data_IF_356078927121
#
_entry.id   IF_356078927121
#
_cell.length_a   1.000
_cell.length_b   1.000
_cell.length_c   1.000
_cell.angle_alpha   90.00
_cell.angle_beta   90.00
_cell.angle_gamma   90.00
#
_symmetry.space_group_name_H-M   'P 1'
#
loop_
_entity.id
_entity.type
_entity.pdbx_description
1 polymer ?
#
# COMPACT_ATOMS: atom_id res chain seq x y z
N UNK A 1 54.67 29.61 1.31
CA UNK A 1 53.66 29.00 1.33
C UNK A 1 53.35 28.09 2.87
N UNK A 2 52.31 28.36 2.93
CA UNK A 2 52.36 27.49 4.52
C UNK A 2 51.10 27.32 4.30
N UNK A 3 51.04 25.53 3.91
CA UNK A 3 50.02 24.81 3.99
C UNK A 3 49.30 24.39 5.57
N UNK A 4 48.74 25.11 5.99
CA UNK A 4 47.80 24.90 6.96
C UNK A 4 46.61 24.04 6.50
N UNK A 5 46.76 22.76 6.85
CA UNK A 5 46.09 21.37 6.60
C UNK A 5 45.25 21.87 8.45
N UNK A 6 43.98 22.30 8.07
CA UNK A 6 43.06 22.24 8.84
C UNK A 6 42.34 21.12 9.18
N UNK A 7 43.08 20.54 9.84
CA UNK A 7 42.53 18.89 10.18
C UNK A 7 41.41 19.45 11.28
N UNK A 8 40.06 19.83 11.35
CA UNK A 8 39.07 20.07 11.78
C UNK A 8 38.88 19.10 12.47
N UNK A 9 39.06 18.07 14.03
CA UNK A 9 38.96 17.43 15.09
C UNK A 9 37.47 17.19 14.85
N UNK A 10 36.62 16.96 13.88
CA UNK A 10 34.87 16.91 14.03
C UNK A 10 34.83 16.34 15.83
N UNK A 11 34.14 17.13 15.78
CA UNK A 11 33.89 17.27 17.45
C UNK A 11 33.08 16.23 17.80
N UNK A 12 33.62 15.31 18.60
CA UNK A 12 33.19 13.66 18.76
C UNK A 12 31.71 13.89 19.34
N UNK A 13 31.07 13.40 18.54
CA UNK A 13 29.10 13.32 19.21
C UNK A 13 28.64 12.55 20.02
N UNK A 14 29.04 13.10 21.29
CA UNK A 14 28.99 12.09 22.50
C UNK A 14 26.84 11.36 22.37
N UNK A 15 25.96 12.17 21.55
CA UNK A 15 24.95 11.90 21.88
C UNK A 15 24.63 9.92 21.84
N UNK A 16 25.32 9.36 20.37
CA UNK A 16 24.90 7.75 20.32
C UNK A 16 25.19 7.39 21.67
N UNK A 17 26.01 7.48 22.20
CA UNK A 17 27.10 6.78 23.60
C UNK A 17 25.87 7.41 24.70
N UNK A 18 25.42 8.68 24.47
CA UNK A 18 24.39 8.82 25.70
C UNK A 18 22.96 7.75 25.54
N UNK A 19 22.12 7.56 24.77
CA UNK A 19 21.31 6.62 23.94
C UNK A 19 22.14 5.13 24.47
N UNK A 20 22.53 4.74 24.25
CA UNK A 20 23.38 3.40 24.38
C UNK A 20 23.36 3.26 26.15
N UNK A 21 23.87 4.40 26.82
CA UNK A 21 23.86 3.90 28.41
C UNK A 21 22.42 4.09 29.43
N UNK A 22 21.65 5.07 28.16
CA UNK A 22 20.18 5.03 28.30
C UNK A 22 19.50 3.92 28.15
N UNK A 23 20.21 2.97 26.88
CA UNK A 23 18.88 2.18 26.94
C UNK A 23 19.34 0.84 27.77
N UNK A 24 20.82 0.72 27.95
CA UNK A 24 21.62 -0.38 29.47
C UNK A 24 21.29 0.00 30.75
N UNK A 25 20.51 1.28 31.05
CA UNK A 25 19.97 1.79 32.53
C UNK A 25 18.83 1.51 32.60
N UNK A 26 17.88 1.31 31.22
CA UNK A 26 16.13 0.71 30.99
C UNK A 26 16.46 -0.57 31.27
N UNK A 27 17.49 -1.30 30.95
CA UNK A 27 17.53 -3.29 31.25
C UNK A 27 17.75 -3.51 32.26
N UNK A 28 18.47 -2.82 32.97
CA UNK A 28 19.45 -3.11 34.20
C UNK A 28 18.11 -2.97 34.89
N UNK A 29 17.81 -1.79 34.75
CA UNK A 29 16.11 -1.11 35.63
C UNK A 29 14.89 -2.76 35.49
N UNK A 30 14.89 -3.21 34.66
CA UNK A 30 13.58 -3.73 34.14
C UNK A 30 14.37 -5.12 35.02
N UNK A 31 15.31 -5.71 34.72
CA UNK A 31 15.97 -6.62 34.74
C UNK A 31 16.17 -7.05 36.58
N UNK A 32 16.57 -6.01 37.16
CA UNK A 32 16.40 -6.11 38.78
C UNK A 32 15.35 -5.78 39.16
N UNK A 33 14.36 -5.02 38.78
CA UNK A 33 13.01 -4.74 39.30
C UNK A 33 11.61 -4.97 38.11
N UNK A 34 11.26 -6.32 37.83
CA UNK A 34 10.93 -6.68 36.98
C UNK A 34 9.41 -6.02 36.31
N UNK A 35 8.52 -5.50 37.88
CA UNK A 35 7.17 -4.97 37.57
C UNK A 35 7.77 -3.73 37.39
N UNK A 36 9.00 -2.61 37.64
CA UNK A 36 9.38 -1.66 36.13
C UNK A 36 8.85 -1.14 35.19
N UNK A 37 8.64 -2.16 34.72
CA UNK A 37 8.34 -2.41 33.11
C UNK A 37 6.62 -1.79 32.51
N UNK A 38 5.74 -1.61 33.96
CA UNK A 38 4.44 -1.00 33.67
C UNK A 38 4.71 0.47 33.36
N UNK A 39 5.53 1.26 34.27
CA UNK A 39 6.35 1.95 34.07
C UNK A 39 7.51 2.49 32.83
N UNK A 40 8.78 2.14 32.99
CA UNK A 40 9.50 2.29 32.04
C UNK A 40 9.13 2.16 30.25
N UNK A 41 8.06 1.61 30.24
CA UNK A 41 7.61 0.96 28.72
C UNK A 41 6.87 2.58 28.54
N UNK A 42 5.92 3.17 28.89
CA UNK A 42 5.25 4.17 29.05
C UNK A 42 6.05 5.47 29.54
N UNK A 43 6.70 5.28 30.06
CA UNK A 43 7.55 6.68 30.14
C UNK A 43 8.85 6.48 29.01
N UNK A 44 9.66 5.75 28.56
CA UNK A 44 10.07 5.82 27.39
C UNK A 44 9.79 6.25 26.09
N UNK A 45 7.96 5.64 26.09
CA UNK A 45 7.51 6.16 24.72
C UNK A 45 7.07 7.33 24.71
N UNK A 46 6.70 7.75 26.52
CA UNK A 46 6.40 9.15 26.07
C UNK A 46 7.41 10.17 26.44
N UNK A 47 8.47 9.91 26.69
CA UNK A 47 9.38 10.44 26.48
C UNK A 47 10.28 10.98 25.24
N UNK A 48 10.41 10.11 24.29
CA UNK A 48 10.24 9.74 22.95
C UNK A 48 9.43 10.90 22.20
N UNK A 49 7.93 10.69 22.77
CA UNK A 49 6.89 11.19 22.06
C UNK A 49 7.30 12.75 22.31
N UNK A 50 6.94 13.35 23.57
CA UNK A 50 7.42 14.61 23.51
C UNK A 50 8.83 15.22 23.71
N UNK A 51 10.22 14.27 23.08
CA UNK A 51 11.31 14.76 22.62
C UNK A 51 10.95 14.81 20.98
N UNK A 52 10.42 14.21 20.20
CA UNK A 52 9.85 13.81 18.90
C UNK A 52 9.15 15.96 18.32
N UNK A 53 8.16 15.94 19.42
CA UNK A 53 7.31 16.78 19.45
C UNK A 53 8.19 18.15 19.59
N UNK A 54 9.10 18.17 20.72
CA UNK A 54 10.04 19.31 20.83
C UNK A 54 11.15 19.33 19.63
N UNK A 55 11.69 18.62 18.76
CA UNK A 55 12.50 18.88 17.85
C UNK A 55 11.85 19.10 16.77
N UNK A 56 10.17 18.91 16.73
CA UNK A 56 9.70 19.38 15.34
C UNK A 56 9.21 20.88 15.70
N UNK A 57 8.94 21.12 16.78
CA UNK A 57 8.63 22.67 17.07
C UNK A 57 10.16 23.98 16.89
N UNK A 58 11.11 22.72 17.72
CA UNK A 58 12.18 23.69 17.56
C UNK A 58 13.19 24.03 15.88
N UNK A 59 13.13 23.31 15.56
CA UNK A 59 13.56 23.26 14.06
C UNK A 59 12.73 23.69 12.79
N UNK A 60 11.50 24.03 13.31
CA UNK A 60 10.59 24.52 12.65
C UNK A 60 10.11 23.60 11.24
N UNK A 61 10.16 22.37 11.77
CA UNK A 61 9.47 21.79 10.91
C UNK A 61 7.86 21.01 10.72
N UNK A 62 7.38 22.20 11.54
CA UNK A 62 6.17 22.33 11.51
C UNK A 62 4.96 23.29 10.30
N UNK A 63 6.01 23.94 10.30
CA UNK A 63 5.62 25.32 8.93
C UNK A 63 5.23 24.05 7.77
N UNK A 64 6.59 22.94 7.66
CA UNK A 64 5.89 22.32 6.38
C UNK A 64 5.24 21.01 6.64
N UNK A 65 5.02 20.56 7.76
CA UNK A 65 3.76 19.92 8.12
C UNK A 65 2.15 20.73 7.36
N UNK A 66 2.65 22.06 8.13
CA UNK A 66 0.86 22.83 8.14
C UNK A 66 0.91 23.28 6.45
N UNK A 67 2.39 23.59 5.71
CA UNK A 67 2.05 23.51 4.38
C UNK A 67 1.27 22.76 3.74
N UNK A 68 1.90 21.39 3.85
CA UNK A 68 1.71 20.38 3.10
C UNK A 68 -0.34 19.98 3.09
N UNK A 69 -0.86 20.47 4.17
CA UNK A 69 -1.92 20.62 4.64
C UNK A 69 -3.03 21.10 3.94
N UNK A 70 -2.31 23.12 3.76
CA UNK A 70 -2.67 24.14 2.66
C UNK A 70 -2.10 23.82 1.68
N UNK A 71 -1.68 22.99 0.91
CA UNK A 71 -1.30 22.49 -0.55
C UNK A 71 -2.54 21.49 -0.72
N UNK A 72 -2.43 20.90 -0.09
CA UNK A 72 -3.90 19.73 0.05
C UNK A 72 -5.46 20.59 0.09
N UNK A 73 -5.50 21.44 0.59
CA UNK A 73 -6.73 21.62 1.06
C UNK A 73 -7.09 23.24 -0.47
N UNK A 74 -6.00 23.52 -0.70
CA UNK A 74 -5.67 24.58 -1.94
C UNK A 74 -6.22 23.60 -3.22
N UNK A 75 -5.31 22.65 -3.28
CA UNK A 75 -5.70 21.30 -4.12
C UNK A 75 -7.34 20.43 -4.38
N UNK A 76 -7.55 20.31 -3.47
CA UNK A 76 -8.85 20.40 -3.08
C UNK A 76 -9.88 20.99 -3.87
N UNK A 77 -9.93 23.12 -3.51
CA UNK A 77 -10.70 23.46 -3.79
C UNK A 77 -10.39 23.78 -5.35
N UNK A 78 -9.79 23.66 -5.95
CA UNK A 78 -9.43 23.73 -7.69
C UNK A 78 -9.67 22.49 -8.09
N UNK A 79 -9.71 21.48 -7.40
CA UNK A 79 -10.22 19.93 -8.02
C UNK A 79 -11.63 19.63 -8.08
N UNK A 80 -12.64 20.37 -7.38
CA UNK A 80 -13.82 20.89 -7.23
C UNK A 80 -14.49 21.95 -8.17
N UNK A 81 -13.74 22.48 -8.49
CA UNK A 81 -14.41 23.69 -9.94
C UNK A 81 -13.81 22.98 -11.32
N UNK A 82 -13.43 22.17 -11.62
CA UNK A 82 -13.05 21.35 -12.67
C UNK A 82 -13.17 20.44 -13.12
N UNK A 83 -14.31 19.98 -13.63
CA UNK A 83 -15.12 18.54 -14.04
C UNK A 83 -14.13 18.06 -14.62
N UNK A 84 -14.16 16.58 -14.01
CA UNK A 84 -14.25 15.58 -14.51
C UNK A 84 -12.03 15.75 -14.44
N UNK A 85 -11.67 16.79 -14.87
CA UNK A 85 -9.83 16.53 -15.16
C UNK A 85 -9.73 16.65 -12.82
N UNK A 86 -10.21 17.63 -12.48
CA UNK A 86 -10.16 17.73 -11.28
C UNK A 86 -9.70 16.57 -10.38
N UNK A 87 -10.95 15.33 -10.52
CA UNK A 87 -10.52 14.39 -9.80
C UNK A 87 -9.22 13.20 -9.94
N UNK A 88 -9.26 13.59 -11.44
CA UNK A 88 -7.46 12.50 -11.72
C UNK A 88 -6.68 13.36 -10.72
N UNK A 89 -6.89 14.41 -11.02
CA UNK A 89 -5.39 15.58 -9.64
C UNK A 89 -5.20 15.03 -8.55
N UNK A 90 -6.53 14.81 -7.71
CA UNK A 90 -6.78 14.27 -6.37
C UNK A 90 -6.54 13.54 -6.38
N UNK A 91 -6.29 12.04 -7.17
CA UNK A 91 -6.21 10.57 -7.08
C UNK A 91 -4.83 10.60 -7.49
N UNK A 92 -4.23 11.38 -8.43
CA UNK A 92 -2.67 11.99 -8.07
C UNK A 92 -1.83 12.26 -7.17
N UNK A 93 -2.60 13.05 -6.28
CA UNK A 93 -2.27 13.79 -5.18
C UNK A 93 -2.08 12.77 -3.93
N UNK A 94 -3.07 11.79 -3.90
CA UNK A 94 -3.38 10.89 -3.05
C UNK A 94 -2.23 9.75 -3.02
N UNK A 95 -2.59 9.27 -4.48
CA UNK A 95 -1.14 8.24 -4.68
C UNK A 95 0.36 8.50 -4.11
N UNK A 96 0.45 10.10 -4.80
CA UNK A 96 1.69 10.41 -4.25
C UNK A 96 2.09 10.41 -3.25
N UNK A 97 1.20 10.70 -2.31
CA UNK A 97 1.37 10.88 -0.46
C UNK A 97 1.10 9.63 -0.23
N UNK A 98 0.61 8.64 -0.60
CA UNK A 98 0.44 7.47 -0.57
C UNK A 98 2.44 6.44 -0.69
N UNK A 99 2.50 6.72 -2.00
CA UNK A 99 4.26 6.40 -2.32
C UNK A 99 4.79 6.68 -1.39
N UNK A 100 5.15 8.35 -1.28
CA UNK A 100 5.98 8.82 0.03
C UNK A 100 6.03 8.01 1.25
N UNK A 101 4.47 7.86 1.61
CA UNK A 101 4.87 7.10 3.11
C UNK A 101 4.80 5.83 2.49
N UNK A 102 4.88 5.10 1.83
CA UNK A 102 5.55 3.78 1.65
C UNK A 102 7.39 3.40 1.82
N UNK A 103 7.26 4.66 1.29
CA UNK A 103 9.03 4.96 1.15
C UNK A 103 9.58 5.47 2.50
N UNK A 104 8.88 6.34 3.52
CA UNK A 104 8.47 6.59 4.70
C UNK A 104 8.99 4.99 5.65
N UNK A 105 7.84 4.68 5.65
CA UNK A 105 7.56 3.16 6.10
C UNK A 105 9.01 2.36 5.76
N UNK A 106 9.50 2.14 4.21
CA UNK A 106 10.23 1.01 4.18
C UNK A 106 11.87 1.96 5.09
N UNK A 107 12.05 3.15 5.02
CA UNK A 107 13.14 3.64 5.85
C UNK A 107 13.32 3.59 6.93
N UNK A 108 11.95 3.51 7.86
CA UNK A 108 11.89 3.00 9.31
C UNK A 108 11.78 1.77 9.68
N UNK A 109 11.92 1.06 8.52
CA UNK A 109 11.76 -0.87 8.55
C UNK A 109 12.69 -1.22 9.64
N UNK A 110 13.77 -0.89 9.31
CA UNK A 110 15.37 -1.44 9.92
C UNK A 110 15.19 -0.94 11.69
N UNK A 111 14.97 0.62 11.94
CA UNK A 111 14.59 0.80 12.98
C UNK A 111 13.34 0.42 13.86
N UNK A 112 12.57 0.07 13.33
CA UNK A 112 11.36 -0.78 13.57
C UNK A 112 11.59 -2.22 14.11
N UNK A 113 12.20 -2.87 13.32
CA UNK A 113 13.04 -3.99 13.71
C UNK A 113 13.95 -4.13 15.09
N UNK A 114 14.32 -3.41 15.19
CA UNK A 114 15.69 -3.13 16.59
C UNK A 114 14.39 -2.67 17.73
N UNK A 115 13.80 -1.46 17.22
CA UNK A 115 12.83 -1.13 18.43
C UNK A 115 12.07 -2.43 19.09
N UNK A 116 11.63 -2.88 17.79
CA UNK A 116 10.51 -4.77 18.30
C UNK A 116 11.53 -5.39 19.01
N UNK A 117 12.78 -5.69 18.78
CA UNK A 117 13.58 -6.67 19.01
C UNK A 117 13.76 -5.67 20.69
N UNK A 118 14.06 -4.55 21.10
CA UNK A 118 14.35 -3.93 22.21
C UNK A 118 12.62 -3.96 22.84
N UNK A 119 11.56 -4.04 22.45
CA UNK A 119 10.77 -3.88 23.19
C UNK A 119 10.24 -5.56 23.94
N UNK A 120 10.42 -6.22 22.99
CA UNK A 120 10.49 -7.64 22.87
C UNK A 120 11.25 -8.73 24.20
N UNK A 121 12.36 -7.88 23.85
CA UNK A 121 13.02 -8.61 24.98
C UNK A 121 13.09 -7.96 26.50
N UNK A 122 12.52 -6.81 26.51
CA UNK A 122 11.87 -6.37 27.72
C UNK A 122 10.57 -7.50 28.38
N UNK A 123 9.83 -7.35 27.24
CA UNK A 123 7.99 -7.79 27.31
C UNK A 123 8.42 -9.48 27.67
N UNK A 124 9.08 -10.13 27.13
CA UNK A 124 8.69 -11.47 26.94
C UNK A 124 9.15 -12.26 28.67
N UNK A 125 10.38 -11.64 28.95
CA UNK A 125 10.66 -12.63 30.16
C UNK A 125 9.34 -12.40 31.08
N UNK A 126 8.81 -10.57 31.14
CA UNK A 126 7.56 -9.98 32.35
C UNK A 126 6.65 -11.40 31.89
N UNK A 127 6.33 -11.19 30.58
CA UNK A 127 4.85 -12.32 30.28
C UNK A 127 5.06 -14.15 30.58
N UNK A 128 6.08 -14.29 30.45
CA UNK A 128 5.97 -15.70 31.06
C UNK A 128 6.29 -15.76 32.66
N UNK A 129 7.04 -14.42 33.19
CA UNK A 129 6.66 -15.19 34.66
C UNK A 129 5.52 -14.69 35.22
N UNK A 130 4.61 -14.19 34.48
CA UNK A 130 2.86 -13.57 34.95
C UNK A 130 2.24 -14.91 34.27
N UNK A 131 2.80 -15.26 33.59
CA UNK A 131 1.81 -16.64 33.14
C UNK A 131 2.08 -18.02 33.78
N UNK A 132 3.57 -17.97 33.95
CA UNK A 132 3.81 -19.10 35.06
C UNK A 132 4.43 -18.95 36.47
N UNK A 133 3.46 -18.21 37.14
CA UNK A 133 3.52 -17.76 38.49
C UNK A 133 4.55 -18.96 39.22
N UNK A 134 5.52 -18.69 39.80
CA UNK A 134 6.79 -19.44 40.63
C UNK A 134 7.65 -19.99 39.84
N UNK A 135 7.69 -19.78 38.42
CA UNK A 135 9.02 -20.38 37.95
C UNK A 135 9.80 -19.47 37.06
N UNK A 136 10.17 -18.29 37.48
CA UNK A 136 11.35 -17.60 36.39
C UNK A 136 12.24 -18.47 35.73
N UNK A 137 12.08 -17.99 34.87
CA UNK A 137 13.07 -19.04 33.90
C UNK A 137 14.57 -17.67 33.41
N UNK A 138 15.59 -18.06 34.42
CA UNK A 138 16.58 -17.21 34.13
C UNK A 138 17.06 -17.39 33.08
N UNK A 139 17.24 -18.22 32.45
CA UNK A 139 17.72 -18.83 30.84
C UNK A 139 16.89 -17.90 29.87
N UNK A 140 16.11 -17.82 30.15
CA UNK A 140 14.82 -17.09 29.51
C UNK A 140 15.38 -15.70 29.16
N UNK A 141 15.55 -14.90 30.52
CA UNK A 141 16.09 -13.27 30.53
C UNK A 141 17.20 -13.46 30.66
N UNK A 142 18.28 -14.30 30.76
CA UNK A 142 19.83 -13.99 30.33
C UNK A 142 19.80 -13.84 28.37
N UNK A 143 18.83 -14.60 27.81
CA UNK A 143 19.09 -14.74 26.59
C UNK A 143 18.22 -13.48 25.97
N UNK A 144 17.10 -13.02 26.44
CA UNK A 144 16.36 -12.11 26.55
C UNK A 144 17.60 -10.51 26.56
N UNK A 145 18.19 -10.25 27.23
CA UNK A 145 19.44 -9.84 27.74
C UNK A 145 20.41 -8.94 26.65
N UNK A 146 20.83 -10.53 26.29
CA UNK A 146 21.87 -10.59 25.24
C UNK A 146 20.87 -10.26 23.96
N UNK A 147 20.09 -10.39 23.41
CA UNK A 147 19.08 -9.93 22.23
C UNK A 147 19.48 -8.60 22.62
N UNK A 148 18.55 -7.70 23.95
CA UNK A 148 18.58 -6.66 23.90
C UNK A 148 20.17 -5.74 23.60
N UNK A 149 20.86 -6.62 24.38
CA UNK A 149 21.83 -5.51 23.91
C UNK A 149 22.77 -5.73 22.73
N UNK A 150 22.85 -6.65 21.59
CA UNK A 150 23.14 -6.60 20.25
C UNK A 150 21.99 -5.50 19.76
N UNK A 151 20.93 -5.69 20.06
CA UNK A 151 20.20 -4.46 19.45
C UNK A 151 20.24 -3.05 20.25
N UNK A 152 20.36 -2.87 21.06
CA UNK A 152 20.97 -1.59 21.68
C UNK A 152 22.60 -1.16 20.97
N UNK A 153 23.21 -1.75 20.54
CA UNK A 153 24.13 -1.69 19.86
C UNK A 153 23.91 -1.26 18.17
N UNK A 154 23.04 -2.34 18.08
CA UNK A 154 22.55 -1.89 16.46
C UNK A 154 21.78 -0.53 16.42
N UNK A 155 21.04 -0.07 17.09
CA UNK A 155 20.53 0.89 17.55
C UNK A 155 21.70 1.94 17.52
N UNK A 156 22.52 1.97 18.58
CA UNK A 156 23.47 3.19 18.57
C UNK A 156 24.76 3.56 17.00
N UNK A 157 24.74 1.97 16.99
CA UNK A 157 25.32 2.26 15.50
C UNK A 157 24.61 3.31 14.47
N UNK A 158 23.89 2.79 14.30
CA UNK A 158 22.39 3.45 13.05
C UNK A 158 22.59 5.22 13.67
N UNK A 159 22.17 5.44 14.45
CA UNK A 159 22.54 6.71 15.41
C UNK A 159 23.50 7.58 14.81
N UNK A 160 24.27 6.47 15.33
CA UNK A 160 26.23 7.28 14.85
C UNK A 160 26.20 7.71 14.11
N UNK A 161 25.99 6.82 12.81
CA UNK A 161 26.44 6.90 10.90
C UNK A 161 25.55 8.19 10.75
N UNK A 162 24.11 8.51 11.20
CA UNK A 162 23.44 9.71 10.55
C UNK A 162 23.62 11.00 11.30
N UNK A 163 23.80 10.95 12.59
CA UNK A 163 23.82 12.00 13.38
C UNK A 163 25.54 13.27 13.71
N UNK A 164 25.18 14.32 13.69
CA UNK A 164 26.35 15.09 13.69
C UNK A 164 26.31 15.70 14.75
N UNK A 165 25.06 15.98 15.58
CA UNK A 165 24.85 16.97 16.54
C UNK A 165 24.17 15.64 17.80
N UNK A 166 24.25 16.10 19.04
CA UNK A 166 23.50 15.06 19.94
C UNK A 166 22.38 15.55 20.03
N UNK A 167 21.68 16.54 19.78
CA UNK A 167 20.44 16.94 19.75
C UNK A 167 20.08 16.24 18.60
N UNK A 168 20.52 15.86 17.36
CA UNK A 168 19.77 15.44 16.62
C UNK A 168 20.10 13.92 16.47
N UNK A 169 21.01 13.29 17.24
CA UNK A 169 20.90 11.97 18.05
C UNK A 169 19.69 11.50 18.82
N UNK A 170 19.24 12.74 19.66
CA UNK A 170 18.35 12.10 20.55
C UNK A 170 16.98 11.69 19.56
N UNK A 171 16.90 12.93 18.85
CA UNK A 171 15.60 13.03 17.68
C UNK A 171 15.90 11.60 16.99
N UNK A 172 16.46 10.89 16.01
CA UNK A 172 16.74 9.46 15.84
C UNK A 172 16.73 8.61 16.69
N UNK A 173 17.44 8.90 18.19
CA UNK A 173 16.94 7.82 19.14
C UNK A 173 14.65 8.08 19.65
N UNK A 174 14.57 8.95 19.52
CA UNK A 174 13.03 8.99 19.48
C UNK A 174 11.98 8.74 18.29
N UNK A 175 12.95 8.61 17.01
CA UNK A 175 11.99 8.27 16.00
C UNK A 175 12.34 6.60 16.09
N UNK A 176 13.09 6.03 16.24
CA UNK A 176 13.17 4.58 16.53
C UNK A 176 12.84 4.03 17.39
N UNK A 177 12.76 4.37 18.99
CA UNK A 177 11.70 4.39 19.67
C UNK A 177 10.25 4.53 19.28
N UNK A 178 10.02 4.98 18.63
CA UNK A 178 8.21 5.37 18.22
C UNK A 178 8.08 4.83 16.47
N UNK A 179 9.08 4.34 15.90
CA UNK A 179 9.08 3.54 14.85
C UNK A 179 8.15 2.87 14.06
N UNK A 180 7.55 1.46 15.51
CA UNK A 180 6.71 0.27 15.54
C UNK A 180 5.05 0.79 15.71
N UNK A 181 4.75 1.78 16.44
CA UNK A 181 3.82 2.73 16.75
C UNK A 181 3.77 3.62 15.32
N UNK A 182 4.55 4.53 14.91
CA UNK A 182 4.25 5.20 13.59
C UNK A 182 4.31 4.49 12.42
N UNK A 183 4.42 3.43 12.34
CA UNK A 183 4.27 2.56 11.00
C UNK A 183 3.40 1.98 11.57
N UNK A 184 2.56 1.67 12.57
CA UNK A 184 1.05 1.14 12.19
C UNK A 184 0.31 2.20 12.07
N UNK A 185 0.31 3.59 12.50
CA UNK A 185 -0.19 4.56 12.15
C UNK A 185 -0.21 4.61 10.92
N UNK A 186 0.61 5.06 10.36
CA UNK A 186 0.98 5.32 9.07
C UNK A 186 0.45 4.67 8.07
N UNK A 187 0.09 3.13 8.39
CA UNK A 187 -0.50 1.93 7.86
C UNK A 187 -2.36 1.95 7.88
N UNK A 188 -2.68 2.74 8.65
CA UNK A 188 -3.91 3.09 9.47
C UNK A 188 -4.25 4.06 8.40
N UNK A 189 -3.46 5.47 8.69
CA UNK A 189 -4.14 6.82 8.08
C UNK A 189 -4.02 6.41 6.69
N UNK A 190 -2.94 5.67 5.73
CA UNK A 190 -3.07 4.98 4.23
C UNK A 190 -4.53 4.49 4.37
N UNK A 191 -4.91 3.16 4.83
CA UNK A 191 -6.42 2.20 5.02
C UNK A 191 -7.18 3.41 4.99
N UNK A 192 -6.88 4.54 6.11
CA UNK A 192 -8.58 5.31 6.24
C UNK A 192 -8.27 6.21 5.34
N UNK A 193 -7.25 7.01 4.08
CA UNK A 193 -6.90 8.19 2.94
C UNK A 193 -7.57 7.12 1.69
N UNK A 194 -7.26 5.83 1.60
CA UNK A 194 -8.00 4.92 0.66
C UNK A 194 -9.32 4.97 0.75
N UNK A 195 -10.46 4.21 1.92
CA UNK A 195 -11.43 4.21 1.99
C UNK A 195 -12.02 5.65 2.20
N UNK A 196 -11.55 6.75 2.16
CA UNK A 196 -12.34 7.95 2.12
C UNK A 196 -12.27 8.34 0.74
N UNK A 197 -11.01 7.80 -0.56
CA UNK A 197 -10.85 8.26 -1.54
C UNK A 197 -12.14 7.27 -2.68
N UNK A 198 -12.10 6.37 -2.23
CA UNK A 198 -12.84 4.97 -2.55
C UNK A 198 -14.41 5.40 -2.11
N UNK A 199 -14.93 5.91 -1.27
CA UNK A 199 -16.37 6.22 -0.97
C UNK A 199 -17.27 7.11 -1.65
N UNK A 200 -17.33 6.71 -2.43
CA UNK A 200 -18.42 7.31 -3.25
C UNK A 200 -19.45 7.41 -2.62
N UNK A 201 -20.04 8.69 -2.55
CA UNK A 201 -21.20 9.56 -1.84
C UNK A 201 -21.93 9.24 -3.06
N UNK A 202 -23.35 9.16 -3.09
CA UNK A 202 -24.48 8.98 -4.07
C UNK A 202 -24.87 10.69 -3.51
N UNK A 203 -24.33 12.05 -4.54
CA UNK A 203 -25.25 12.96 -4.71
C UNK A 203 -26.47 12.90 -5.59
N UNK A 204 -27.77 12.53 -4.22
CA UNK A 204 -28.72 12.65 -5.43
C UNK A 204 -29.25 14.01 -5.95
N UNK A 205 -29.09 14.39 -7.22
CA UNK A 205 -29.12 15.59 -8.05
C UNK A 205 -30.93 15.57 -8.62
N UNK A 206 -32.20 16.33 -8.04
CA UNK A 206 -33.52 15.77 -8.20
C UNK A 206 -33.54 16.58 -9.22
N UNK A 207 -33.64 16.43 -10.51
CA UNK A 207 -34.03 17.20 -11.37
C UNK A 207 -35.71 17.00 -12.11
N UNK A 208 -36.27 18.20 -11.99
CA UNK A 208 -37.40 18.51 -12.83
C UNK A 208 -37.65 18.19 -14.15
N UNK A 209 -38.49 17.08 -14.88
CA UNK A 209 -38.46 17.23 -15.92
C UNK A 209 -39.96 17.61 -16.79
N UNK A 210 -40.49 18.30 -17.25
CA UNK A 210 -41.69 18.82 -18.02
C UNK A 210 -42.35 17.40 -19.06
N UNK A 211 -42.70 16.86 -18.40
CA UNK A 211 -43.47 15.80 -19.17
C UNK A 211 -44.88 15.77 -19.86
N UNK A 212 -44.90 15.98 -21.34
CA UNK A 212 -46.83 15.86 -22.16
C UNK A 212 -47.25 14.91 -22.16
N UNK A 213 -48.38 14.85 -21.33
CA UNK A 213 -49.04 13.57 -21.74
C UNK A 213 -50.21 14.04 -22.26
N UNK A 214 -50.25 12.82 -22.95
CA UNK A 214 -51.17 13.18 -24.50
C UNK A 214 -52.18 12.91 -24.14
N UNK A 215 -53.86 13.46 -23.87
CA UNK A 215 -55.04 13.15 -23.58
C UNK A 215 -55.86 12.33 -23.84
N UNK A 216 -56.42 11.71 -23.25
CA UNK A 216 -57.53 10.44 -23.04
C UNK A 216 -58.69 10.49 -22.08
N UNK A 217 -59.84 9.65 -22.43
CA UNK A 217 -60.66 9.77 -22.36
C UNK A 217 -61.31 8.58 -21.30
N UNK A 218 -61.25 9.27 -20.48
CA UNK A 218 -61.64 8.43 -18.78
C UNK A 218 -62.80 7.41 -18.80
N UNK A 219 -62.87 6.43 -18.48
CA UNK A 219 -63.41 4.90 -18.50
C UNK A 219 -64.90 5.73 -18.26
N UNK A 220 -65.19 6.99 -18.09
CA UNK A 220 -66.95 7.40 -17.42
C UNK A 220 -67.20 8.45 -18.97
N UNK A 221 -66.11 8.57 -19.72
CA UNK A 221 -66.69 9.00 -21.48
C UNK A 221 -66.23 10.73 -20.95
N UNK A 222 -65.32 11.18 -19.92
CA UNK A 222 -65.09 12.51 -19.80
C UNK A 222 -63.46 12.53 -20.47
N UNK A 223 -63.74 13.68 -21.63
CA UNK A 223 -62.32 13.61 -22.14
C UNK A 223 -61.21 14.64 -21.42
N UNK A 224 -59.95 14.18 -21.02
CA UNK A 224 -59.25 15.00 -20.68
C UNK A 224 -58.49 15.38 -21.60
N UNK A 225 -58.27 16.37 -21.79
CA UNK A 225 -56.96 17.13 -22.77
C UNK A 225 -55.47 17.29 -22.67
N UNK A 226 -55.00 17.23 -23.66
CA UNK A 226 -53.15 17.34 -23.26
C UNK A 226 -52.84 17.80 -22.00
N UNK A 227 -52.27 18.04 -21.29
CA UNK A 227 -51.08 18.51 -20.15
C UNK A 227 -50.15 18.43 -20.19
N UNK A 228 -49.36 19.25 -19.66
CA UNK A 228 -48.33 18.79 -19.13
C UNK A 228 -47.65 18.57 -17.54
N UNK A 229 -47.08 17.60 -17.13
CA UNK A 229 -47.18 17.26 -15.92
C UNK A 229 -45.42 17.40 -15.23
N UNK A 230 -44.65 18.11 -14.34
CA UNK A 230 -43.50 18.09 -14.18
C UNK A 230 -43.44 16.98 -13.03
N UNK A 231 -42.18 15.96 -13.91
CA UNK A 231 -41.87 14.97 -13.06
C UNK A 231 -40.46 15.37 -12.47
N UNK A 232 -40.90 14.82 -11.12
CA UNK A 232 -39.27 14.80 -10.95
C UNK A 232 -38.59 13.22 -10.34
N UNK A 233 -37.66 13.64 -11.31
CA UNK A 233 -36.49 12.22 -12.00
C UNK A 233 -35.37 12.87 -10.85
N UNK A 234 -35.19 11.36 -10.04
CA UNK A 234 -33.79 11.63 -9.39
C UNK A 234 -32.84 10.94 -10.29
N UNK A 235 -32.19 11.95 -10.77
CA UNK A 235 -30.61 11.55 -11.44
C UNK A 235 -30.26 11.28 -10.52
N UNK A 236 -29.64 9.86 -10.28
CA UNK A 236 -28.54 9.71 -9.09
C UNK A 236 -27.23 10.07 -10.06
N UNK A 237 -26.64 11.16 -9.74
CA UNK A 237 -25.46 11.18 -10.21
C UNK A 237 -24.21 10.93 -9.33
N UNK A 238 -23.47 9.92 -9.68
CA UNK A 238 -22.08 9.89 -8.34
C UNK A 238 -20.85 11.11 -8.03
N UNK A 239 -21.19 12.03 -7.14
CA UNK A 239 -19.95 12.80 -7.01
C UNK A 239 -19.21 12.06 -6.13
N UNK A 240 -18.26 11.53 -6.47
CA UNK A 240 -17.41 11.36 -4.95
C UNK A 240 -17.23 12.57 -4.04
N UNK A 241 -16.97 12.49 -2.85
CA UNK A 241 -17.16 13.53 -2.20
C UNK A 241 -15.71 13.54 -1.72
N UNK A 242 -14.88 14.56 -1.92
CA UNK A 242 -13.31 14.74 -2.04
C UNK A 242 -13.61 15.54 -0.41
N UNK A 243 -12.71 15.34 0.48
CA UNK A 243 -12.38 15.27 1.85
C UNK A 243 -11.47 15.19 2.84
N UNK A 244 -11.95 14.06 3.07
CA UNK A 244 -11.16 13.59 4.06
C UNK A 244 -10.24 12.75 3.86
N UNK A 245 -9.38 12.62 2.65
CA UNK A 245 -8.92 11.43 2.17
C UNK A 245 -7.37 12.23 1.55
N UNK A 246 -7.85 13.36 1.14
CA UNK A 246 -6.36 14.26 0.50
C UNK A 246 -5.71 14.67 1.89
N UNK A 247 -6.45 15.52 2.75
CA UNK A 247 -6.47 15.80 3.92
C UNK A 247 -5.53 15.05 4.83
N UNK A 248 -5.77 14.01 4.86
CA UNK A 248 -4.96 12.91 5.61
C UNK A 248 -3.92 12.53 5.26
N UNK A 249 -4.05 12.17 3.85
CA UNK A 249 -2.86 11.58 2.68
C UNK A 249 -1.56 12.44 3.28
N UNK A 250 -2.19 14.40 2.73
CA UNK A 250 -0.91 15.06 3.13
C UNK A 250 -0.04 15.21 4.67
N UNK A 251 -1.03 14.51 5.09
CA UNK A 251 -0.65 14.71 6.87
C UNK A 251 0.43 13.55 7.35
N UNK A 252 -0.11 12.48 6.19
CA UNK A 252 1.16 11.32 6.27
C UNK A 252 2.34 11.78 5.15
N UNK A 253 2.00 11.80 4.37
CA UNK A 253 3.19 12.48 3.31
C UNK A 253 3.71 13.12 4.01
N UNK A 254 3.38 14.78 4.36
CA UNK A 254 4.41 15.03 4.95
C UNK A 254 5.31 14.89 6.17
N UNK A 255 4.98 14.27 7.37
CA UNK A 255 5.11 13.20 8.49
C UNK A 255 5.85 12.26 7.76
N UNK A 256 5.97 11.64 6.21
CA UNK A 256 6.72 10.65 5.73
C UNK A 256 7.85 11.58 5.32
N UNK A 257 7.66 12.82 4.78
CA UNK A 257 9.02 13.71 4.32
C UNK A 257 9.95 13.92 5.49
N UNK A 258 9.81 13.88 6.72
CA UNK A 258 10.41 14.39 7.88
C UNK A 258 11.48 12.89 8.32
N UNK A 259 10.87 11.88 7.81
CA UNK A 259 11.78 10.80 8.43
C UNK A 259 12.80 9.90 7.31
N UNK A 260 12.17 10.91 5.95
CA UNK A 260 13.48 10.48 4.86
C UNK A 260 14.42 11.24 4.81
N UNK A 261 15.82 10.81 4.77
CA UNK A 261 17.15 11.77 4.92
C UNK A 261 16.86 12.52 3.42
N UNK A 262 17.21 14.19 3.46
CA UNK A 262 17.41 14.77 2.25
C UNK A 262 18.68 14.16 1.72
N UNK A 263 18.67 13.33 0.51
CA UNK A 263 19.51 13.37 -0.82
C UNK A 263 18.48 12.20 -1.87
N UNK A 264 19.63 12.70 -3.29
CA UNK A 264 19.00 12.03 -4.45
C UNK A 264 17.97 12.31 -4.91
N UNK A 265 17.83 13.02 -5.99
CA UNK A 265 16.62 13.51 -6.80
C UNK A 265 17.06 12.57 -7.74
N UNK A 266 16.79 11.76 -8.71
CA UNK A 266 17.14 10.91 -9.83
C UNK A 266 17.07 11.56 -11.55
N UNK A 267 17.56 12.37 -11.93
CA UNK A 267 16.81 13.25 -13.02
C UNK A 267 17.03 11.95 -14.19
N UNK A 268 15.65 11.67 -14.93
CA UNK A 268 15.50 11.26 -16.15
C UNK A 268 16.76 10.39 -16.77
N UNK A 269 16.22 9.42 -16.97
CA UNK A 269 16.29 8.64 -18.23
C UNK A 269 14.98 7.94 -18.99
N UNK A 270 14.35 9.00 -20.00
CA UNK A 270 13.36 8.70 -20.83
C UNK A 270 14.17 8.07 -21.81
N UNK A 271 14.17 6.81 -22.68
CA UNK A 271 14.34 6.40 -24.27
C UNK A 271 14.47 5.35 -24.39
N UNK A 272 14.08 3.83 -23.30
CA UNK A 272 14.13 2.37 -23.49
C UNK A 272 12.83 1.87 -22.94
N UNK A 273 12.14 2.69 -22.46
CA UNK A 273 10.71 2.19 -21.90
C UNK A 273 9.75 1.10 -22.45
N UNK A 274 9.73 1.25 -24.08
CA UNK A 274 8.45 0.79 -24.89
C UNK A 274 8.89 -1.31 -24.97
N UNK A 275 10.12 -1.70 -24.72
CA UNK A 275 10.77 -2.90 -25.09
C UNK A 275 10.84 -3.41 -24.16
N UNK A 276 10.43 -2.87 -22.97
CA UNK A 276 10.68 -3.64 -21.59
C UNK A 276 9.36 -3.90 -20.54
N UNK A 277 8.14 -3.01 -21.04
CA UNK A 277 7.03 -2.92 -20.38
C UNK A 277 6.41 -4.70 -20.15
N UNK A 278 6.45 -5.60 -21.33
CA UNK A 278 6.22 -6.68 -20.91
C UNK A 278 7.03 -7.97 -20.75
N UNK A 279 8.55 -7.72 -20.65
CA UNK A 279 9.25 -8.31 -20.41
C UNK A 279 8.73 -9.56 -19.10
N UNK A 280 9.28 -10.68 -19.16
CA UNK A 280 9.25 -11.92 -17.74
C UNK A 280 9.57 -11.40 -16.59
N UNK A 281 8.82 -11.60 -15.69
CA UNK A 281 9.33 -10.63 -14.38
C UNK A 281 8.71 -11.70 -13.02
N UNK A 282 9.19 -12.82 -12.87
CA UNK A 282 9.56 -13.98 -11.90
C UNK A 282 8.85 -13.15 -10.77
N UNK A 283 9.09 -12.03 -9.78
CA UNK A 283 8.13 -11.63 -8.77
C UNK A 283 6.84 -10.92 -9.09
N UNK A 284 6.14 -10.76 -10.31
CA UNK A 284 5.05 -10.74 -10.71
C UNK A 284 4.18 -11.87 -10.78
N UNK A 285 4.82 -13.13 -11.09
CA UNK A 285 4.38 -14.53 -11.44
C UNK A 285 4.24 -14.11 -13.11
N UNK A 286 4.85 -13.37 -13.68
CA UNK A 286 4.32 -13.16 -15.28
C UNK A 286 5.39 -13.24 -15.72
N UNK A 287 5.46 -14.57 -16.80
CA UNK A 287 6.25 -15.06 -17.98
C UNK A 287 5.87 -14.69 -19.36
N UNK A 288 6.37 -14.60 -20.12
CA UNK A 288 6.72 -14.25 -21.91
C UNK A 288 7.28 -15.13 -22.71
N UNK A 289 6.48 -15.78 -23.69
CA UNK A 289 7.41 -16.86 -24.26
C UNK A 289 8.65 -17.04 -24.22
N UNK A 290 9.68 -16.05 -24.32
CA UNK A 290 11.10 -16.06 -24.40
C UNK A 290 11.59 -16.22 -22.64
N UNK A 291 10.79 -15.71 -22.11
CA UNK A 291 11.37 -16.50 -20.72
C UNK A 291 10.34 -17.58 -19.47
N UNK A 292 9.40 -18.19 -20.29
CA UNK A 292 8.14 -19.43 -19.42
C UNK A 292 9.39 -19.90 -18.82
N UNK A 293 9.08 -20.53 -17.62
CA UNK A 293 9.35 -21.78 -16.51
C UNK A 293 8.85 -22.61 -17.39
N UNK A 294 9.85 -24.01 -18.05
CA UNK A 294 9.43 -24.64 -18.59
C UNK A 294 8.46 -26.30 -17.78
N UNK A 295 9.41 -26.02 -16.48
CA UNK A 295 8.37 -26.78 -15.39
C UNK A 295 6.95 -26.77 -15.05
N UNK A 296 6.99 -25.27 -14.83
CA UNK A 296 5.31 -24.34 -14.15
C UNK A 296 4.40 -24.39 -15.78
N UNK A 297 4.99 -23.98 -16.66
CA UNK A 297 4.09 -24.25 -18.30
C UNK A 297 3.23 -25.40 -18.55
N UNK A 298 4.46 -26.68 -18.52
CA UNK A 298 4.31 -28.19 -18.77
C UNK A 298 3.14 -28.83 -17.49
N UNK A 299 2.50 -27.86 -16.81
CA UNK A 299 2.00 -28.53 -15.84
C UNK A 299 0.50 -27.83 -15.86
N UNK A 300 0.94 -26.39 -16.12
CA UNK A 300 -0.69 -26.05 -16.66
C UNK A 300 -1.22 -26.73 -17.65
N UNK A 301 -0.32 -26.87 -19.12
CA UNK A 301 -0.72 -27.39 -19.78
C UNK A 301 -1.32 -29.07 -19.68
N UNK A 302 -0.60 -29.95 -18.82
CA UNK A 302 -1.43 -30.92 -18.32
C UNK A 302 -2.47 -30.46 -17.79
N UNK A 303 -2.87 -29.69 -16.97
CA UNK A 303 -3.80 -29.17 -16.10
C UNK A 303 -4.75 -29.08 -16.88
N UNK A 304 -4.69 -28.38 -18.16
CA UNK A 304 -5.76 -28.14 -19.62
C UNK A 304 -6.05 -29.26 -20.13
N UNK A 305 -5.30 -30.06 -20.56
CA UNK A 305 -5.87 -31.46 -21.31
C UNK A 305 -6.52 -32.39 -19.88
N UNK A 306 -5.94 -31.84 -18.53
CA UNK A 306 -6.98 -32.96 -18.08
C UNK A 306 -8.67 -32.59 -17.48
N UNK A 307 -8.50 -31.48 -17.81
CA UNK A 307 -9.83 -30.80 -17.54
C UNK A 307 -11.15 -30.90 -18.46
N UNK A 308 -10.30 -32.00 -19.27
CA UNK A 308 -11.44 -31.89 -20.81
C UNK A 308 -12.08 -31.56 -21.89
N UNK A 309 -12.49 -30.46 -21.34
CA UNK A 309 -13.33 -29.03 -21.54
C UNK A 309 -12.94 -28.02 -21.95
N UNK A 310 -11.59 -27.78 -22.12
CA UNK A 310 -11.01 -26.71 -22.64
C UNK A 310 -9.97 -27.69 -23.92
N UNK A 311 -9.69 -26.57 -25.08
CA UNK A 311 -8.91 -26.64 -26.35
C UNK A 311 -7.84 -27.27 -25.65
N UNK A 312 -6.90 -28.17 -26.87
CA UNK A 312 -5.54 -28.67 -26.85
C UNK A 312 -4.69 -27.09 -26.43
N UNK A 313 -3.69 -26.86 -25.81
CA UNK A 313 -2.97 -26.25 -25.72
C UNK A 313 -1.46 -26.59 -25.86
N UNK A 314 -0.76 -26.29 -26.94
CA UNK A 314 0.36 -26.68 -27.11
C UNK A 314 1.69 -25.59 -26.31
N UNK A 315 2.75 -25.78 -25.97
CA UNK A 315 3.89 -24.49 -25.64
C UNK A 315 4.40 -23.72 -26.30
N UNK A 316 3.97 -23.73 -27.57
CA UNK A 316 4.27 -23.45 -28.71
C UNK A 316 3.69 -21.91 -29.03
N UNK A 317 2.36 -21.98 -28.37
CA UNK A 317 1.25 -21.26 -28.62
C UNK A 317 1.18 -20.13 -27.52
N UNK A 318 2.02 -20.14 -26.36
CA UNK A 318 2.23 -19.73 -25.28
C UNK A 318 2.93 -18.35 -25.85
N UNK A 319 2.32 -17.43 -25.56
CA UNK A 319 2.67 -15.90 -25.33
C UNK A 319 2.80 -15.32 -24.15
N UNK A 320 1.86 -15.69 -23.65
CA UNK A 320 2.28 -15.38 -22.47
C UNK A 320 1.43 -16.20 -20.72
N UNK A 321 2.07 -16.49 -20.03
CA UNK A 321 1.89 -17.27 -18.65
C UNK A 321 1.91 -16.80 -17.32
N UNK A 322 0.65 -16.71 -16.83
CA UNK A 322 0.70 -15.86 -15.55
C UNK A 322 -0.11 -16.98 -14.41
N UNK A 323 1.51 -17.26 -13.81
CA UNK A 323 0.96 -18.32 -12.48
C UNK A 323 0.44 -18.06 -11.25
N UNK A 324 -0.67 -18.58 -10.95
CA UNK A 324 -1.66 -18.17 -9.96
C UNK A 324 -1.69 -19.30 -8.83
N UNK A 325 -0.89 -20.29 -8.96
CA UNK A 325 -0.61 -21.37 -7.97
C UNK A 325 0.10 -20.62 -6.47
N UNK A 326 -0.76 -20.66 -5.86
CA UNK A 326 -0.13 -20.33 -4.56
C UNK A 326 0.43 -21.42 -3.59
N UNK A 327 -0.10 -22.91 -3.68
CA UNK A 327 0.52 -24.48 -3.40
C UNK A 327 0.57 -25.16 -4.47
N UNK A 328 1.59 -25.68 -4.96
CA UNK A 328 1.52 -26.59 -5.64
C UNK A 328 2.97 -26.41 -7.22
N UNK A 329 2.43 -26.90 -7.74
CA UNK A 329 3.79 -26.95 -8.88
C UNK A 329 3.70 -26.20 -10.21
N UNK A 330 2.65 -24.89 -10.39
CA UNK A 330 1.90 -24.06 -11.86
C UNK A 330 1.39 -24.82 -12.52
N UNK A 331 0.06 -25.36 -11.89
CA UNK A 331 -1.31 -26.25 -12.36
C UNK A 331 -2.12 -25.38 -12.60
N UNK A 332 -1.85 -23.68 -12.10
CA UNK A 332 -3.06 -22.52 -11.78
C UNK A 332 -2.86 -21.61 -12.69
N UNK A 333 -3.69 -20.92 -13.47
CA UNK A 333 -3.00 -19.78 -14.15
C UNK A 333 -4.28 -18.98 -15.09
N UNK A 334 -3.38 -18.07 -16.14
CA UNK A 334 -4.31 -17.49 -17.01
C UNK A 334 -3.06 -17.65 -18.25
N UNK A 335 -3.01 -18.49 -19.31
CA UNK A 335 -2.44 -18.12 -20.30
C UNK A 335 -3.01 -17.72 -21.30
N UNK A 336 -2.28 -16.60 -22.39
CA UNK A 336 -2.45 -15.87 -22.93
C UNK A 336 -1.87 -16.25 -24.25
N UNK A 337 -2.65 -16.92 -25.60
CA UNK A 337 -2.54 -16.82 -26.87
C UNK A 337 -2.47 -16.11 -27.49
N UNK A 338 -2.38 -16.50 -29.07
CA UNK A 338 -2.79 -14.84 -30.14
C UNK A 338 -4.04 -14.60 -30.54
N UNK A 339 -4.68 -15.99 -30.11
CA UNK A 339 -6.25 -16.06 -30.47
C UNK A 339 -7.31 -15.99 -29.45
N UNK A 340 -6.34 -16.22 -28.24
CA UNK A 340 -7.62 -16.74 -26.77
C UNK A 340 -6.73 -16.99 -25.33
N UNK A 341 -7.72 -16.94 -24.58
CA UNK A 341 -7.62 -16.79 -23.06
C UNK A 341 -7.30 -18.44 -22.39
N UNK A 342 -6.77 -18.55 -21.77
CA UNK A 342 -7.13 -20.01 -21.72
C UNK A 342 -7.15 -19.00 -19.88
N UNK A 343 -7.92 -19.74 -18.55
CA UNK A 343 -7.98 -19.86 -17.63
C UNK A 343 -8.12 -21.15 -16.65
N UNK A 344 -7.37 -21.35 -15.63
CA UNK A 344 -7.52 -22.55 -14.92
C UNK A 344 -7.29 -21.63 -13.39
N UNK A 345 -8.38 -21.24 -12.75
CA UNK A 345 -8.57 -20.45 -11.58
C UNK A 345 -7.94 -20.87 -10.11
N UNK A 346 -7.75 -19.73 -9.23
CA UNK A 346 -6.75 -20.02 -7.78
C UNK A 346 -7.59 -20.81 -7.19
N UNK A 347 -7.26 -20.20 -5.66
CA UNK A 347 -8.00 -21.17 -4.30
C UNK A 347 -9.35 -20.74 -3.88
N UNK A 348 -10.20 -19.78 -5.04
CA UNK A 348 -11.31 -19.98 -4.95
C UNK A 348 -12.26 -20.93 -5.53
N UNK A 349 -12.75 -21.86 -4.72
CA UNK A 349 -13.34 -22.88 -5.61
C UNK A 349 -14.87 -22.58 -6.43
N UNK A 350 -15.49 -21.55 -6.04
CA UNK A 350 -16.60 -20.77 -7.33
C UNK A 350 -16.35 -20.42 -8.37
N UNK A 351 -14.89 -20.34 -9.01
CA UNK A 351 -14.42 -20.11 -10.51
C UNK A 351 -14.64 -21.05 -11.08
N UNK A 352 -15.03 -20.89 -12.57
CA UNK A 352 -15.40 -22.18 -13.36
C UNK A 352 -13.78 -22.20 -14.25
N UNK A 353 -12.85 -23.00 -14.54
CA UNK A 353 -12.30 -23.02 -15.56
C UNK A 353 -13.02 -22.96 -17.28
N UNK A 354 -12.58 -22.15 -17.76
CA UNK A 354 -12.54 -21.53 -19.23
C UNK A 354 -11.39 -21.25 -20.02
N UNK A 355 -12.42 -21.58 -21.38
CA UNK A 355 -11.41 -20.86 -22.78
C UNK A 355 -12.19 -19.82 -23.10
N UNK A 356 -11.83 -18.49 -23.48
CA UNK A 356 -12.38 -17.53 -24.50
C UNK A 356 -11.45 -17.13 -25.27
N UNK A 357 -11.64 -16.77 -26.42
CA UNK A 357 -11.62 -16.27 -28.12
C UNK A 357 -11.32 -14.45 -27.87
N UNK A 358 -10.41 -13.97 -27.91
CA UNK A 358 -10.42 -12.41 -28.17
C UNK A 358 -11.76 -12.16 -28.94
N UNK A 359 -11.85 -12.32 -29.98
CA UNK A 359 -12.87 -12.39 -30.76
C UNK A 359 -14.49 -12.01 -30.18
N UNK A 360 -14.41 -12.48 -28.99
CA UNK A 360 -15.72 -13.20 -28.34
C UNK A 360 -15.59 -11.74 -26.95
N UNK A 361 -14.88 -10.86 -26.81
CA UNK A 361 -14.64 -10.01 -25.98
C UNK A 361 -15.20 -9.21 -26.71
N UNK A 362 -16.43 -8.27 -25.93
CA UNK A 362 -16.63 -7.13 -26.19
C UNK A 362 -16.17 -5.84 -25.35
N UNK A 363 -15.82 -6.12 -24.26
CA UNK A 363 -15.33 -4.94 -22.92
C UNK A 363 -14.64 -6.07 -22.29
N UNK A 364 -13.27 -5.51 -21.80
CA UNK A 364 -12.51 -6.21 -20.43
C UNK A 364 -12.97 -4.69 -19.77
N UNK A 365 -12.97 -5.51 -18.04
CA UNK A 365 -12.69 -4.30 -17.40
C UNK A 365 -12.10 -5.20 -15.76
N UNK A 366 -11.18 -4.10 -15.36
CA UNK A 366 -9.90 -4.41 -14.00
C UNK A 366 -11.07 -3.87 -12.83
N UNK A 367 -11.32 -4.77 -11.51
CA UNK A 367 -12.17 -4.61 -10.57
C UNK A 367 -11.23 -5.34 -9.36
N UNK A 368 -12.51 -5.54 -8.55
CA UNK A 368 -12.52 -5.86 -7.37
C UNK A 368 -11.39 -5.27 -5.90
N UNK A 369 -11.71 -5.85 -4.82
CA UNK A 369 -10.17 -5.33 -3.61
C UNK A 369 -9.11 -5.36 -4.32
N UNK A 370 -8.31 -4.90 -4.58
CA UNK A 370 -6.77 -4.70 -4.46
C UNK A 370 -6.50 -4.96 -6.44
N UNK A 371 -7.72 -4.65 -6.86
CA UNK A 371 -7.28 -4.52 -8.30
C UNK A 371 -6.44 -5.92 -9.08
N UNK A 372 -7.55 -7.02 -8.85
CA UNK A 372 -7.17 -8.69 -8.77
C UNK A 372 -7.80 -9.21 -9.43
N UNK A 373 -9.41 -8.39 -10.07
CA UNK A 373 -10.17 -9.25 -10.88
C UNK A 373 -9.94 -8.81 -12.09
N UNK A 374 -9.98 -9.34 -13.41
CA UNK A 374 -10.49 -9.14 -14.68
C UNK A 374 -12.04 -9.98 -15.03
N UNK A 375 -12.82 -8.74 -15.28
CA UNK A 375 -14.27 -9.62 -15.82
C UNK A 375 -13.56 -8.79 -17.30
N UNK A 376 -14.57 -10.19 -17.91
CA UNK A 376 -14.45 -10.59 -19.31
C UNK A 376 -16.28 -10.40 -19.22
N UNK A 377 -16.87 -9.30 -20.58
CA UNK A 377 -17.68 -8.85 -20.88
C UNK A 377 -17.61 -9.31 -22.53
N UNK A 378 -18.63 -10.54 -22.51
CA UNK A 378 -18.57 -11.24 -23.70
C UNK A 378 -19.48 -11.16 -24.73
N UNK A 379 -19.67 -10.79 -25.69
CA UNK A 379 -20.57 -10.77 -26.70
C UNK A 379 -22.19 -11.19 -26.49
N UNK A 380 -22.13 -12.17 -25.90
CA UNK A 380 -23.54 -12.93 -25.37
C UNK A 380 -24.07 -12.39 -24.07
N UNK A 381 -23.62 -11.76 -23.66
CA UNK A 381 -23.87 -10.75 -22.08
C UNK A 381 -23.67 -11.77 -21.29
N UNK A 382 -23.02 -12.71 -21.09
CA UNK A 382 -22.39 -13.71 -19.82
C UNK A 382 -21.17 -12.61 -20.37
N UNK A 383 -20.89 -12.99 -18.27
CA UNK A 383 -19.69 -12.22 -17.91
C UNK A 383 -19.06 -13.45 -17.51
N UNK A 384 -17.58 -13.61 -17.65
CA UNK A 384 -16.04 -14.29 -16.94
C UNK A 384 -15.42 -13.39 -16.27
N UNK A 385 -14.94 -14.38 -15.17
CA UNK A 385 -13.68 -13.49 -14.13
C UNK A 385 -12.77 -14.52 -14.01
N UNK A 386 -11.76 -13.65 -13.67
CA UNK A 386 -10.56 -14.04 -13.53
C UNK A 386 -9.66 -13.67 -12.26
N UNK A 387 -9.75 -13.61 -11.52
CA UNK A 387 -9.09 -13.51 -10.07
C UNK A 387 -7.62 -14.31 -10.30
N UNK A 388 -6.47 -13.24 -9.89
CA UNK A 388 -5.74 -13.09 -9.72
C UNK A 388 -4.69 -12.74 -8.40
N UNK A 389 -4.82 -13.58 -7.56
CA UNK A 389 -4.01 -13.00 -6.08
C UNK A 389 -2.72 -12.96 -6.09
N UNK A 390 -1.23 -13.72 -6.53
CA UNK A 390 -0.28 -13.78 -6.96
C UNK A 390 0.18 -11.97 -6.81
N UNK A 391 0.01 -11.47 -7.83
CA UNK A 391 0.63 -9.94 -7.66
C UNK A 391 -0.17 -9.23 -8.85
N UNK A 392 -0.68 -8.09 -8.12
CA UNK A 392 -1.28 -7.22 -8.53
C UNK A 392 -0.70 -6.36 -9.89
N UNK A 393 1.04 -6.32 -9.72
CA UNK A 393 1.63 -5.90 -10.98
C UNK A 393 1.51 -6.74 -12.62
N UNK A 394 1.64 -8.00 -11.90
CA UNK A 394 0.99 -9.05 -12.91
C UNK A 394 -0.14 -9.12 -13.39
N UNK A 395 -1.44 -9.15 -12.39
CA UNK A 395 -2.66 -8.80 -13.13
C UNK A 395 -2.88 -8.15 -13.85
N UNK A 396 -2.19 -6.93 -13.45
CA UNK A 396 -2.41 -5.44 -14.66
C UNK A 396 -1.56 -5.56 -16.06
N UNK A 397 -0.58 -6.29 -16.07
CA UNK A 397 0.31 -6.72 -17.14
C UNK A 397 -1.00 -7.44 -17.97
N UNK A 398 -1.33 -8.34 -17.67
CA UNK A 398 -2.48 -9.70 -17.89
C UNK A 398 -3.76 -8.99 -18.43
N UNK A 399 -3.91 -7.82 -17.69
CA UNK A 399 -4.95 -6.73 -18.40
C UNK A 399 -5.12 -6.21 -19.59
N UNK A 400 -3.48 -5.51 -19.34
CA UNK A 400 -3.15 -4.64 -20.45
C UNK A 400 -3.04 -5.58 -21.91
N UNK A 401 -2.50 -6.58 -21.71
CA UNK A 401 -2.46 -7.64 -22.65
C UNK A 401 -3.79 -8.07 -23.48
N UNK A 402 -4.61 -8.37 -21.98
CA UNK A 402 -6.17 -8.30 -23.34
C UNK A 402 -6.88 -7.51 -23.71
N UNK A 403 -6.18 -6.18 -23.41
CA UNK A 403 -6.80 -4.93 -23.69
C UNK A 403 -5.97 -4.61 -24.78
N UNK A 404 -5.63 -4.82 -25.14
CA UNK A 404 -4.11 -4.81 -26.45
C UNK A 404 -4.80 -5.68 -27.51
N UNK A 405 -5.29 -7.24 -27.00
CA UNK A 405 -5.50 -8.20 -28.18
C UNK A 405 -7.22 -7.87 -28.88
N UNK A 406 -8.04 -7.27 -27.97
CA UNK A 406 -9.34 -6.86 -28.23
C UNK A 406 -9.30 -5.93 -28.97
N UNK A 407 -8.49 -4.84 -29.03
CA UNK A 407 -8.26 -3.71 -30.04
C UNK A 407 -8.07 -3.85 -31.28
#
# INVERSE_FOLDING_TARGET
MTNYTDVTVKAQNAGPGLCFLFLLAVWACVFFIPESIFLVIPGMIGFALLFFIYYLVSEGHLAGILGGIVVSVILMGIAAAIPVIGWIILICWILYNIARAFESIQNLLPDAFLSAALYASLLIPVIYQLDHYDNSNTWLTIGCGIVYFFAAVGCTARISDRSDTPKHSLFLFSVMLLSVPMIVLLFASIAASLRAAFQMSLVKTTATLPQSVSGYTTARGTVVADYTRNVTQTVVTSTIVPGAGAVGASLTGSLAELSTTADEQPVSRLNHEKEQRYATHKDHHFYRYDGLNDKKIGNFIQAVAAAGTLPILNKEDVLVYFDETLIGKGDRGVVLTDEAIYCLPGMFEDEEKFFTRFSNIEKVTFSGALNKQITLWLKEGKKQKITLTQSNAGAKKVFEMIELAIA
#
